data_IF_680596131082
#
_entry.id   IF_680596131082
#
_cell.length_a   1.000
_cell.length_b   1.000
_cell.length_c   1.000
_cell.angle_alpha   90.00
_cell.angle_beta   90.00
_cell.angle_gamma   90.00
#
_symmetry.space_group_name_H-M   'P 1'
#
loop_
_entity.id
_entity.type
_entity.pdbx_description
1 polymer ?
#
# COMPACT_ATOMS: atom_id res chain seq x y z
N UNK A 1 10.78 6.99 11.21
CA UNK A 1 9.33 6.96 11.61
C UNK A 1 9.03 5.65 12.46
N UNK A 2 8.24 6.09 13.18
CA UNK A 2 7.67 5.28 14.79
C UNK A 2 6.60 4.38 14.34
N UNK A 3 5.87 3.45 15.29
CA UNK A 3 5.03 2.44 15.31
C UNK A 3 3.89 3.39 15.45
N UNK A 4 3.42 4.40 15.99
CA UNK A 4 2.69 5.48 16.01
C UNK A 4 2.50 6.06 14.38
N UNK A 5 3.58 6.40 13.38
CA UNK A 5 3.40 6.78 12.37
C UNK A 5 2.24 5.65 11.35
N UNK A 6 2.80 4.06 11.39
CA UNK A 6 2.19 3.98 10.87
C UNK A 6 0.64 3.62 11.42
N UNK A 7 0.19 3.62 12.80
CA UNK A 7 -1.08 3.46 13.26
C UNK A 7 -1.86 4.44 12.47
N UNK A 8 -1.21 5.89 11.98
CA UNK A 8 -1.88 6.84 11.98
C UNK A 8 -2.16 6.85 10.55
N UNK A 9 -1.35 6.15 9.31
CA UNK A 9 -1.73 5.74 8.18
C UNK A 9 -2.59 4.84 7.90
N UNK A 10 -2.63 4.30 8.34
CA UNK A 10 -3.98 2.84 8.87
C UNK A 10 -4.82 3.58 8.97
N UNK A 11 -4.92 4.63 9.77
CA UNK A 11 -6.37 5.21 10.69
C UNK A 11 -7.11 6.15 9.11
N UNK A 12 -5.88 6.60 8.33
CA UNK A 12 -6.38 7.83 7.58
C UNK A 12 -6.81 6.89 6.12
N UNK A 13 -6.51 5.84 5.46
CA UNK A 13 -6.58 5.19 4.72
C UNK A 13 -8.09 4.53 5.05
N UNK A 14 -8.61 3.91 6.17
CA UNK A 14 -9.82 3.58 6.57
C UNK A 14 -11.32 4.77 6.48
N UNK A 15 -10.32 5.87 7.37
CA UNK A 15 -11.19 7.13 7.24
C UNK A 15 -11.03 7.19 5.87
N UNK A 16 -10.49 8.12 4.68
CA UNK A 16 -10.26 8.03 3.34
C UNK A 16 -11.36 6.78 2.33
N UNK A 17 -11.33 5.59 3.15
CA UNK A 17 -11.73 4.94 2.13
C UNK A 17 -13.47 4.44 2.42
N UNK A 18 -13.58 5.27 4.36
CA UNK A 18 -15.24 5.05 4.38
C UNK A 18 -15.88 6.29 4.00
N UNK A 19 -15.51 7.17 3.16
CA UNK A 19 -15.62 8.69 2.90
C UNK A 19 -16.12 8.41 1.18
N UNK A 20 -15.49 7.42 1.31
CA UNK A 20 -15.08 7.12 -0.61
C UNK A 20 -14.14 7.80 -1.79
N UNK A 21 -12.99 8.32 -0.45
CA UNK A 21 -12.68 9.14 -1.32
C UNK A 21 -11.23 8.41 -1.72
N UNK A 22 -11.25 7.88 -2.87
CA UNK A 22 -10.35 6.76 -3.60
C UNK A 22 -9.05 7.51 -3.73
N UNK A 23 -8.68 8.54 -4.35
CA UNK A 23 -7.80 9.55 -4.37
C UNK A 23 -6.87 9.66 -3.41
N UNK A 24 -7.46 9.85 -1.94
CA UNK A 24 -6.86 9.72 -0.85
C UNK A 24 -6.70 8.46 -0.29
N UNK A 25 -7.15 7.63 -0.74
CA UNK A 25 -6.82 6.01 -0.23
C UNK A 25 -5.58 5.84 -0.83
N UNK A 26 -5.52 6.16 -2.17
CA UNK A 26 -4.21 5.75 -3.19
C UNK A 26 -2.84 6.41 -2.62
N UNK A 27 -2.72 7.94 -2.36
CA UNK A 27 -2.11 8.59 -1.83
C UNK A 27 -1.19 8.32 -0.32
N UNK A 28 -2.05 7.69 0.54
CA UNK A 28 -2.18 7.29 1.52
C UNK A 28 -1.09 5.83 1.27
N UNK A 29 -2.16 5.18 0.73
CA UNK A 29 -1.40 3.37 0.46
C UNK A 29 0.41 3.88 -0.52
N UNK A 30 0.60 5.12 -1.14
CA UNK A 30 1.71 5.03 -1.59
C UNK A 30 2.86 5.83 -0.45
N UNK A 31 2.34 6.63 1.26
CA UNK A 31 2.95 6.63 2.08
C UNK A 31 2.91 5.53 2.31
N UNK A 32 2.14 4.52 2.56
CA UNK A 32 1.96 3.13 3.50
C UNK A 32 3.41 2.44 3.04
N UNK A 33 3.80 2.14 1.45
CA UNK A 33 4.84 1.91 0.87
C UNK A 33 5.80 2.60 0.60
N UNK A 34 6.34 3.94 1.34
CA UNK A 34 7.31 4.44 1.59
C UNK A 34 7.81 4.23 2.79
N UNK A 35 6.83 3.40 3.36
CA UNK A 35 6.82 3.88 4.93
C UNK A 35 7.52 2.13 5.08
N UNK A 36 7.30 1.21 4.10
CA UNK A 36 7.65 0.34 3.89
C UNK A 36 9.03 -0.16 3.69
N UNK A 37 9.14 0.38 2.77
CA UNK A 37 10.58 0.38 2.22
C UNK A 37 11.72 1.29 3.15
N UNK A 38 11.16 2.03 4.02
CA UNK A 38 12.08 2.39 5.27
C UNK A 38 12.09 1.51 5.71
N UNK A 39 11.76 0.50 6.08
CA UNK A 39 11.56 -0.97 7.14
C UNK A 39 11.86 -2.06 6.76
N UNK A 40 12.80 -1.98 4.78
CA UNK A 40 13.23 -2.87 4.50
C UNK A 40 12.48 -3.68 4.19
N UNK A 41 10.97 -3.70 4.27
CA UNK A 41 9.64 -4.83 3.61
C UNK A 41 9.56 -4.27 2.15
N UNK A 42 10.43 -4.08 1.55
CA UNK A 42 10.12 -3.96 -0.52
C UNK A 42 9.84 -4.89 -0.69
N UNK A 43 9.25 -6.37 -0.09
CA UNK A 43 8.63 -6.88 -1.11
C UNK A 43 7.36 -6.69 -1.41
N UNK A 44 6.31 -6.22 0.36
CA UNK A 44 5.22 -5.95 0.42
C UNK A 44 5.17 -4.43 -0.28
N UNK A 45 6.07 -3.48 -0.20
CA UNK A 45 5.90 -2.31 -0.77
C UNK A 45 5.77 -2.17 -2.23
N UNK A 46 6.32 -3.09 -3.07
CA UNK A 46 6.38 -3.75 -4.28
C UNK A 46 4.80 -4.20 -4.66
N UNK A 47 3.79 -5.29 -3.68
CA UNK A 47 2.74 -5.36 -3.57
C UNK A 47 1.82 -4.28 -4.07
N UNK A 48 2.08 -3.24 -2.80
CA UNK A 48 1.17 -2.00 -2.81
C UNK A 48 1.44 -0.61 -3.59
N UNK A 49 2.62 -0.65 -4.18
CA UNK A 49 2.59 0.26 -5.71
C UNK A 49 1.81 -0.38 -7.21
N UNK A 50 2.48 -1.73 -7.05
CA UNK A 50 1.68 -2.02 -8.10
C UNK A 50 0.35 -2.40 -8.11
N UNK A 51 -0.33 -2.47 -6.74
CA UNK A 51 -1.87 -1.93 -6.87
C UNK A 51 -2.20 -0.65 -7.25
N UNK A 52 -1.96 0.08 -6.90
CA UNK A 52 -2.19 1.36 -6.97
C UNK A 52 -1.68 1.82 -8.29
N UNK A 53 -0.65 1.01 -9.03
CA UNK A 53 -0.49 1.41 -10.41
C UNK A 53 -1.61 1.16 -11.66
N UNK A 54 -1.67 0.10 -10.65
CA UNK A 54 -2.86 -1.15 -11.71
C UNK A 54 -4.36 -0.54 -11.30
N UNK A 55 -4.65 0.55 -10.72
CA UNK A 55 -6.07 0.92 -10.59
C UNK A 55 -6.12 2.15 -12.16
N UNK A 56 -7.45 2.16 -12.23
CA UNK A 56 -7.54 3.11 -14.01
C UNK A 56 -7.92 4.57 -13.66
N UNK A 57 -8.71 4.56 -12.23
CA UNK A 57 -8.43 6.29 -11.71
C UNK A 57 -7.75 6.95 -10.98
N UNK A 58 -6.24 6.27 -10.57
CA UNK A 58 -5.28 7.10 -10.25
C UNK A 58 -4.91 8.11 -10.31
N UNK A 59 -4.95 9.55 -9.96
CA UNK A 59 -4.73 10.69 -10.46
C UNK A 59 -3.14 10.59 -10.34
N UNK A 60 -2.96 11.01 -11.70
CA UNK A 60 -1.11 11.33 -12.29
C UNK A 60 -0.54 11.88 -11.05
N UNK A 61 -0.64 12.94 -10.16
CA UNK A 61 0.70 13.29 -9.22
C UNK A 61 0.77 12.03 -8.50
N UNK A 62 -0.19 10.83 -8.22
CA UNK A 62 -0.57 10.07 -7.12
C UNK A 62 0.61 8.81 -7.86
N UNK A 63 0.19 8.82 -9.48
CA UNK A 63 0.97 7.69 -10.33
C UNK A 63 2.81 8.01 -10.00
N UNK A 64 3.37 9.45 -10.68
CA UNK A 64 3.91 9.78 -10.78
C UNK A 64 5.11 9.01 -9.26
N UNK A 65 4.64 9.39 -7.93
CA UNK A 65 5.36 9.53 -7.28
C UNK A 65 5.24 7.60 -6.68
N UNK A 66 4.44 7.05 -7.04
CA UNK A 66 4.04 5.86 -6.67
C UNK A 66 4.68 4.83 -7.69
N UNK A 67 5.44 5.36 -9.31
CA UNK A 67 6.55 4.92 -10.30
C UNK A 67 7.60 5.78 -9.72
N UNK A 68 8.20 6.34 -9.77
CA UNK A 68 9.85 6.83 -8.59
C UNK A 68 9.55 6.12 -7.34
N UNK A 69 9.10 5.26 -6.94
CA UNK A 69 9.42 4.44 -5.43
C UNK A 69 9.31 3.05 -6.33
N UNK A 70 8.53 3.08 -7.48
CA UNK A 70 8.38 1.23 -8.00
C UNK A 70 10.00 1.72 -8.72
N UNK A 71 10.19 2.20 -9.39
CA UNK A 71 11.65 2.46 -10.41
C UNK A 71 13.22 2.45 -9.22
N UNK A 72 12.94 2.80 -8.23
CA UNK A 72 13.81 2.24 -6.98
C UNK A 72 14.00 0.71 -6.94
N UNK A 73 12.63 0.25 -6.17
CA UNK A 73 12.46 -0.85 -6.28
C UNK A 73 12.83 -2.34 -7.17
N UNK A 74 12.68 -1.82 -8.23
CA UNK A 74 12.71 -2.65 -9.45
C UNK A 74 14.39 -2.57 -9.44
N UNK A 75 14.98 -1.79 -9.61
CA UNK A 75 16.18 -1.96 -9.31
C UNK A 75 17.27 -2.79 -8.01
N UNK A 76 16.26 -3.24 -6.98
CA UNK A 76 16.99 -3.86 -5.94
C UNK A 76 16.36 -4.88 -5.80
N UNK A 77 15.10 -5.11 -6.09
CA UNK A 77 14.54 -6.55 -6.04
C UNK A 77 14.82 -7.09 -7.16
N UNK A 78 14.01 -8.43 -6.99
CA UNK A 78 14.51 -9.92 -8.07
C UNK A 78 13.43 -9.56 -9.42
N UNK A 79 13.59 -9.83 -10.10
CA UNK A 79 12.70 -9.76 -11.21
C UNK A 79 11.02 -10.43 -11.16
N UNK A 80 11.67 -11.80 -10.69
CA UNK A 80 10.67 -12.69 -10.03
C UNK A 80 9.31 -12.09 -9.05
N UNK A 81 10.02 -11.14 -7.93
CA UNK A 81 9.29 -10.39 -6.94
C UNK A 81 8.29 -9.54 -7.58
N UNK A 82 9.14 -8.57 -8.22
CA UNK A 82 8.50 -7.76 -9.36
C UNK A 82 7.24 -8.11 -10.45
N UNK A 83 7.67 -9.03 -10.95
CA UNK A 83 6.58 -10.13 -11.94
C UNK A 83 5.52 -10.43 -10.94
N UNK A 84 5.65 -11.46 -9.71
CA UNK A 84 4.45 -11.76 -9.06
C UNK A 84 3.83 -10.37 -7.87
N UNK A 85 4.50 -9.46 -7.83
CA UNK A 85 3.75 -8.47 -7.22
C UNK A 85 2.32 -8.12 -8.06
N UNK A 86 3.08 -7.36 -9.94
CA UNK A 86 2.22 -6.99 -11.11
C UNK A 86 1.16 -8.13 -11.03
N UNK A 87 0.98 -9.48 -11.37
CA UNK A 87 0.04 -10.63 -11.31
C UNK A 87 -0.83 -10.19 -10.05
N UNK A 88 -0.42 -10.09 -8.89
CA UNK A 88 -1.09 -10.08 -7.41
C UNK A 88 -2.55 -9.02 -7.81
N UNK A 89 -1.56 -7.93 -8.23
CA UNK A 89 -2.31 -6.61 -8.21
C UNK A 89 -3.53 -6.42 -9.50
N UNK A 90 -3.74 -7.80 -10.08
CA UNK A 90 -4.89 -7.91 -11.33
C UNK A 90 -5.85 -8.43 -10.62
N UNK A 91 -5.69 -9.08 -9.48
CA UNK A 91 -7.03 -9.70 -8.62
C UNK A 91 -6.85 -9.69 -7.18
N UNK A 92 -6.24 -8.41 -6.73
CA UNK A 92 -5.87 -7.94 -5.32
C UNK A 92 -7.38 -6.77 -5.17
N UNK A 93 -8.11 -7.12 -4.13
CA UNK A 93 -9.60 -6.14 -3.61
C UNK A 93 -8.94 -5.00 -3.34
N UNK A 94 -9.32 -3.96 -3.19
CA UNK A 94 -9.01 -2.55 -2.07
C UNK A 94 -8.90 -3.19 -0.38
N UNK A 95 -9.89 -3.89 -0.35
CA UNK A 95 -10.25 -4.32 1.06
C UNK A 95 -9.19 -5.35 1.82
N UNK A 96 -9.04 -6.16 0.59
CA UNK A 96 -7.55 -6.93 0.85
C UNK A 96 -6.07 -6.33 0.89
N UNK A 97 -5.67 -5.68 -0.14
CA UNK A 97 -4.50 -4.40 0.27
C UNK A 97 -4.72 -4.28 1.05
N UNK A 98 -5.67 -3.39 1.52
CA UNK A 98 -5.44 -2.33 3.10
C UNK A 98 -5.43 -3.41 4.29
N UNK A 99 -5.79 -4.65 4.22
CA UNK A 99 -5.74 -5.63 4.94
C UNK A 99 -3.66 -6.14 5.51
N UNK A 100 -3.36 -6.45 3.96
CA UNK A 100 -2.05 -6.32 3.69
C UNK A 100 -0.88 -5.52 4.13
N UNK A 101 -1.62 -4.66 3.44
CA UNK A 101 -0.86 -2.80 4.46
C UNK A 101 -1.09 -2.95 5.97
N UNK A 102 -1.74 -3.37 6.50
CA UNK A 102 -2.14 -3.45 8.36
C UNK A 102 -1.34 -4.47 8.74
N UNK A 103 -1.35 -5.63 8.28
CA UNK A 103 -0.16 -7.19 8.32
C UNK A 103 1.13 -6.46 8.88
N UNK A 104 1.29 -5.80 7.66
CA UNK A 104 2.67 -5.61 7.39
C UNK A 104 3.52 -4.70 8.26
N UNK A 105 2.59 -3.80 8.53
CA UNK A 105 3.05 -2.30 9.26
C UNK A 105 2.95 -2.62 10.79
N UNK A 106 2.06 -3.56 11.41
CA UNK A 106 1.79 -3.05 12.44
C UNK A 106 1.69 -4.65 12.97
N UNK A 107 1.18 -5.66 12.42
CA UNK A 107 1.67 -7.25 12.79
C UNK A 107 -0.22 -7.48 13.40
N UNK A 108 -0.84 -8.59 13.17
CA UNK A 108 -2.12 -9.14 13.24
C UNK A 108 -2.81 -8.59 15.14
N UNK A 109 -1.70 -8.46 15.75
CA UNK A 109 -2.22 -8.49 17.10
C UNK A 109 -2.59 -7.23 17.52
N UNK A 110 -2.44 -5.78 16.59
CA UNK A 110 -2.40 -4.59 16.68
C UNK A 110 -3.48 -4.10 15.67
N UNK A 111 -4.26 -4.78 14.80
CA UNK A 111 -5.50 -4.49 13.69
C UNK A 111 -6.48 -3.89 14.43
N UNK A 112 -6.53 -2.44 13.82
CA UNK A 112 -8.31 -1.75 14.12
C UNK A 112 -9.44 -2.45 14.00
N UNK A 113 -9.89 -2.70 15.15
CA UNK A 113 -10.92 -3.37 14.99
C UNK A 113 -12.33 -2.89 13.87
N UNK A 114 -12.29 -1.68 12.91
CA UNK A 114 -12.78 -1.67 12.21
C UNK A 114 -12.49 -2.49 10.56
N UNK A 115 -11.56 -2.83 10.42
CA UNK A 115 -11.28 -3.97 9.42
C UNK A 115 -11.40 -5.06 9.20
N UNK A 116 -12.55 -5.17 10.39
CA UNK A 116 -13.12 -6.82 10.75
C UNK A 116 -14.85 -7.07 10.31
N UNK A 117 -15.09 -5.19 10.04
CA UNK A 117 -16.73 -5.64 9.58
C UNK A 117 -16.87 -5.99 8.67
N UNK A 118 -18.23 -6.46 8.17
CA UNK A 118 -18.22 -6.97 6.94
C UNK A 118 -19.01 -6.11 6.04
#
# INVERSE_FOLDING_TARGET
>A
MTDDDARTLLVTINAARAMGALAEVYARMVDAAALMIARDLKDEAAGVLAYVMHQPDVPYDIYDHADDLWIDLESELCPRVIADAKAEATFMSLRGMIEQVATALIGDDDMPPDTLSP
#
